data_IF_704260796329
#
_entry.id   IF_704260796329
#
_cell.length_a   1.000
_cell.length_b   1.000
_cell.length_c   1.000
_cell.angle_alpha   90.00
_cell.angle_beta   90.00
_cell.angle_gamma   90.00
#
_symmetry.space_group_name_H-M   'P 1'
#
loop_
_entity.id
_entity.type
_entity.pdbx_description
1 polymer ?
#
# COMPACT_ATOMS: atom_id res chain seq x y z
N UNK A 1 46.49 -41.48 7.35
CA UNK A 1 44.99 -41.07 8.01
C UNK A 1 45.54 -40.56 9.22
N UNK A 2 44.96 -38.77 9.27
CA UNK A 2 45.18 -38.09 10.28
C UNK A 2 43.49 -37.63 10.67
N UNK A 3 44.03 -37.70 12.24
CA UNK A 3 42.32 -37.34 13.15
C UNK A 3 42.92 -36.31 13.54
N UNK A 4 42.02 -35.12 13.25
CA UNK A 4 41.33 -34.03 14.28
C UNK A 4 42.25 -32.86 14.81
N UNK A 5 41.19 -31.24 14.14
CA UNK A 5 41.78 -29.74 15.03
C UNK A 5 41.03 -29.18 14.99
N UNK A 6 39.74 -28.98 15.24
CA UNK A 6 38.77 -27.85 14.64
C UNK A 6 38.98 -26.50 14.08
N UNK A 7 38.65 -26.01 13.52
CA UNK A 7 38.20 -24.60 13.12
C UNK A 7 36.94 -24.51 13.84
N UNK A 8 38.05 -22.90 15.21
CA UNK A 8 37.40 -21.78 15.73
C UNK A 8 36.39 -21.21 14.85
N UNK A 9 34.48 -21.85 14.58
CA UNK A 9 33.80 -20.90 14.78
C UNK A 9 34.05 -19.86 15.71
N UNK A 10 34.52 -18.69 15.45
CA UNK A 10 34.31 -17.12 16.25
C UNK A 10 32.89 -17.28 15.94
N UNK A 11 31.81 -17.83 16.76
CA UNK A 11 30.64 -17.06 17.38
C UNK A 11 30.93 -14.87 17.57
N UNK A 12 31.13 -14.28 16.51
CA UNK A 12 30.71 -13.44 16.11
C UNK A 12 29.32 -13.36 17.44
N UNK A 13 28.92 -12.18 18.54
CA UNK A 13 27.25 -12.87 18.80
C UNK A 13 27.28 -11.18 18.30
N UNK A 14 26.76 -11.28 16.77
CA UNK A 14 25.73 -10.00 16.06
C UNK A 14 24.53 -10.58 17.11
N UNK A 15 24.38 -9.64 17.98
CA UNK A 15 23.24 -9.10 18.76
C UNK A 15 22.55 -8.47 17.84
N UNK A 16 21.72 -8.79 16.72
CA UNK A 16 21.05 -8.60 15.98
C UNK A 16 19.60 -8.16 16.73
N UNK A 17 19.58 -7.28 17.33
CA UNK A 17 18.24 -6.68 17.86
C UNK A 17 16.93 -7.39 16.93
N UNK A 18 16.20 -7.77 17.24
CA UNK A 18 15.16 -8.45 16.55
C UNK A 18 14.34 -7.67 16.35
N UNK A 19 14.40 -6.29 16.38
CA UNK A 19 13.85 -5.11 15.63
C UNK A 19 14.09 -5.18 13.90
N UNK A 20 15.34 -5.62 13.92
CA UNK A 20 15.52 -5.52 12.23
C UNK A 20 15.11 -6.43 11.57
N UNK A 21 14.33 -7.30 11.85
CA UNK A 21 13.84 -8.58 11.22
C UNK A 21 12.25 -7.99 11.31
N UNK A 22 11.38 -6.66 11.27
CA UNK A 22 10.56 -6.37 11.52
C UNK A 22 10.49 -5.11 10.66
N UNK A 23 11.71 -5.32 9.38
CA UNK A 23 11.65 -4.07 8.40
C UNK A 23 10.07 -4.26 7.32
N UNK A 24 9.82 -5.89 7.23
CA UNK A 24 9.52 -6.59 6.16
C UNK A 24 7.92 -6.89 6.32
N UNK A 25 7.90 -6.98 7.75
CA UNK A 25 5.96 -7.00 8.84
C UNK A 25 4.98 -6.10 8.34
N UNK A 26 3.85 -6.57 7.95
CA UNK A 26 3.15 -5.04 8.07
C UNK A 26 2.70 -4.27 9.92
N UNK A 27 3.15 -3.35 10.08
CA UNK A 27 2.90 -2.90 11.32
C UNK A 27 2.14 -3.01 12.11
N UNK A 28 0.66 -3.52 11.22
CA UNK A 28 -0.49 -3.82 11.98
C UNK A 28 -1.27 -2.53 12.04
N UNK A 29 -1.22 -1.69 11.29
CA UNK A 29 -1.98 -0.33 11.78
C UNK A 29 -3.34 -0.25 10.81
N UNK A 30 -4.16 0.70 11.30
CA UNK A 30 -5.75 0.61 10.77
C UNK A 30 -5.69 0.76 9.13
N UNK A 31 -6.32 -0.06 8.33
CA UNK A 31 -6.15 0.03 7.09
C UNK A 31 -7.09 1.16 6.85
N UNK A 32 -7.06 1.80 5.54
CA UNK A 32 -8.46 2.64 5.40
C UNK A 32 -8.78 1.91 4.19
N UNK A 33 -10.24 2.41 3.79
CA UNK A 33 -11.05 1.29 3.42
C UNK A 33 -11.33 2.19 1.82
N UNK A 34 -11.22 1.61 0.58
CA UNK A 34 -11.49 1.93 -0.51
C UNK A 34 -13.00 2.21 -0.92
N UNK A 35 -13.97 2.96 -1.14
CA UNK A 35 -15.19 2.96 -1.34
C UNK A 35 -15.43 2.74 -2.38
N UNK A 36 -14.63 3.06 -3.43
CA UNK A 36 -14.75 2.46 -5.15
C UNK A 36 -14.42 1.07 -4.99
N UNK A 37 -15.73 0.64 -5.53
CA UNK A 37 -15.26 -1.06 -5.68
C UNK A 37 -15.58 -1.75 -7.37
N UNK A 38 -15.94 -2.88 -7.18
CA UNK A 38 -16.21 -3.58 -8.62
C UNK A 38 -17.73 -3.27 -8.86
N UNK A 39 -18.62 -2.82 -8.11
CA UNK A 39 -19.70 -2.70 -8.37
C UNK A 39 -20.30 -1.42 -8.37
N UNK A 40 -19.69 0.02 -8.08
CA UNK A 40 -19.40 1.12 -8.15
C UNK A 40 -18.51 1.78 -9.30
N UNK A 41 -17.78 1.19 -9.81
CA UNK A 41 -16.77 1.68 -10.48
C UNK A 41 -18.07 2.10 -12.21
N UNK A 42 -17.74 3.10 -11.96
CA UNK A 42 -19.35 3.11 -13.78
C UNK A 42 -17.77 3.45 -15.02
N UNK A 43 -17.94 2.30 -15.62
CA UNK A 43 -16.89 2.50 -16.82
C UNK A 43 -17.59 3.41 -18.28
N UNK A 44 -18.98 3.42 -18.29
CA UNK A 44 -19.53 4.64 -19.11
C UNK A 44 -18.64 6.00 -19.05
N UNK A 45 -18.34 6.55 -17.95
CA UNK A 45 -17.49 7.57 -17.48
C UNK A 45 -16.00 7.77 -17.89
N UNK A 46 -15.53 8.24 -19.15
CA UNK A 46 -14.38 8.41 -19.61
C UNK A 46 -13.53 8.57 -18.43
N UNK A 47 -11.80 8.10 -18.69
CA UNK A 47 -11.14 7.78 -17.43
C UNK A 47 -10.71 9.19 -17.40
N UNK A 48 -10.54 10.20 -17.59
CA UNK A 48 -10.40 11.28 -17.14
C UNK A 48 -11.14 12.28 -16.83
N UNK A 49 -12.64 11.59 -16.75
CA UNK A 49 -13.56 12.49 -15.75
C UNK A 49 -13.51 11.54 -14.60
N UNK A 50 -13.08 10.30 -14.61
CA UNK A 50 -13.45 9.23 -13.25
C UNK A 50 -12.71 10.23 -12.07
N UNK A 51 -13.26 9.57 -10.64
CA UNK A 51 -12.38 9.75 -9.38
C UNK A 51 -12.35 8.96 -8.61
N UNK A 52 -11.59 8.08 -8.17
CA UNK A 52 -11.84 7.37 -7.01
C UNK A 52 -11.75 7.48 -5.45
N UNK A 53 -12.59 7.23 -4.78
CA UNK A 53 -13.47 7.70 -2.93
C UNK A 53 -12.50 6.54 -2.20
N UNK A 54 -12.39 6.79 -0.93
CA UNK A 54 -11.97 5.86 -0.15
C UNK A 54 -13.37 6.67 1.27
N UNK A 55 -13.06 5.84 2.55
CA UNK A 55 -13.80 6.11 3.47
C UNK A 55 -13.34 7.53 4.67
N UNK A 56 -13.79 7.83 5.21
CA UNK A 56 -13.44 8.68 6.43
C UNK A 56 -12.25 8.52 7.56
N UNK A 57 -11.24 9.37 7.62
CA UNK A 57 -10.40 8.90 8.69
C UNK A 57 -11.05 8.32 9.75
N UNK A 58 -10.29 7.07 10.40
CA UNK A 58 -10.56 7.02 11.69
C UNK A 58 -10.38 7.74 12.52
N UNK A 59 -10.45 7.22 13.92
CA UNK A 59 -10.07 8.33 15.12
C UNK A 59 -8.29 8.01 14.81
N UNK A 60 -7.22 9.39 15.48
CA UNK A 60 -6.18 9.11 15.33
C UNK A 60 -5.52 9.27 14.11
N UNK A 61 -6.28 9.03 13.25
CA UNK A 61 -4.98 9.80 11.75
C UNK A 61 -5.53 11.63 11.42
N UNK A 62 -4.75 11.51 10.90
CA UNK A 62 -4.93 12.87 10.22
C UNK A 62 -4.34 13.51 8.59
N UNK A 63 -4.58 12.21 8.11
CA UNK A 63 -4.16 11.93 6.23
C UNK A 63 -4.32 10.88 6.00
N UNK A 64 -4.43 10.91 4.79
CA UNK A 64 -4.04 9.63 3.87
C UNK A 64 -2.55 10.22 3.16
N UNK A 65 -2.20 8.77 2.52
CA UNK A 65 -0.94 8.75 1.48
C UNK A 65 -1.27 7.95 0.43
N UNK A 66 -1.72 7.88 -0.68
CA UNK A 66 -2.00 7.38 -1.72
C UNK A 66 -0.91 6.82 -3.05
N UNK A 67 -0.49 5.88 -3.31
CA UNK A 67 0.23 5.48 -4.50
C UNK A 67 -0.77 5.09 -5.58
N UNK A 68 -0.11 5.49 -6.83
CA UNK A 68 -0.54 4.96 -7.76
C UNK A 68 0.96 4.60 -9.21
N UNK A 69 0.77 3.08 -8.92
CA UNK A 69 1.77 2.67 -9.73
C UNK A 69 3.10 2.42 -8.52
N UNK A 70 3.22 2.10 -7.91
CA UNK A 70 4.11 2.45 -6.82
C UNK A 70 5.06 4.19 -6.36
N UNK A 71 3.89 4.84 -6.95
CA UNK A 71 4.89 6.46 -6.62
C UNK A 71 3.75 7.04 -5.91
N UNK A 72 4.29 7.54 -5.21
CA UNK A 72 3.38 8.79 -4.13
C UNK A 72 3.01 9.76 -5.25
N UNK A 73 0.99 9.98 -5.17
CA UNK A 73 0.60 10.75 -5.91
C UNK A 73 -0.14 11.80 -5.42
N UNK A 74 -0.71 11.29 -3.56
CA UNK A 74 -1.17 12.36 -3.18
C UNK A 74 -0.88 12.16 -1.36
N UNK A 75 -0.68 12.78 -0.91
CA UNK A 75 -0.84 13.10 0.79
C UNK A 75 -1.70 14.03 1.46
N UNK A 76 -2.87 13.92 2.12
CA UNK A 76 -3.88 14.89 2.76
C UNK A 76 -4.64 14.22 3.06
N UNK A 77 -5.86 15.31 3.49
CA UNK A 77 -7.80 15.05 3.69
C UNK A 77 -8.44 14.44 3.22
N UNK A 78 -8.21 14.73 1.99
CA UNK A 78 -9.11 14.46 0.94
C UNK A 78 -9.44 13.06 0.67
N UNK A 79 -10.83 12.67 0.42
CA UNK A 79 -11.51 11.30 0.04
C UNK A 79 -11.77 11.05 -0.89
N UNK A 80 -11.03 11.76 -1.68
CA UNK A 80 -11.45 11.19 -3.04
C UNK A 80 -9.77 11.83 -3.80
N UNK A 81 -9.48 11.04 -5.30
CA UNK A 81 -8.50 11.51 -6.24
C UNK A 81 -8.85 10.90 -7.56
N UNK A 82 -9.02 11.92 -8.25
CA UNK A 82 -8.77 12.43 -9.71
C UNK A 82 -8.16 11.65 -10.90
N UNK A 83 -8.48 10.44 -11.27
CA UNK A 83 -7.79 10.01 -12.63
C UNK A 83 -7.29 10.90 -14.19
N UNK A 84 -7.96 11.89 -13.89
CA UNK A 84 -7.26 12.74 -14.82
C UNK A 84 -6.13 12.98 -15.80
N UNK A 85 -5.00 12.35 -14.63
CA UNK A 85 -3.51 12.44 -15.02
C UNK A 85 -3.03 11.39 -15.92
N UNK A 86 -3.67 10.24 -15.54
CA UNK A 86 -3.34 8.69 -15.81
C UNK A 86 -4.11 8.09 -17.25
N UNK A 87 -2.94 7.26 -18.16
CA UNK A 87 -2.86 6.74 -19.45
C UNK A 87 -4.21 5.52 -18.89
N UNK A 88 -5.21 5.73 -19.80
CA UNK A 88 -6.45 4.57 -19.40
C UNK A 88 -6.15 3.54 -20.38
N UNK A 89 -5.09 3.30 -21.31
CA UNK A 89 -4.87 2.31 -21.89
C UNK A 89 -3.57 1.10 -21.15
N UNK A 90 -3.61 1.82 -20.24
CA UNK A 90 -2.66 0.96 -19.18
C UNK A 90 -2.96 0.78 -17.75
N UNK A 91 -2.68 -0.65 -17.15
CA UNK A 91 -3.51 -0.82 -15.82
C UNK A 91 -2.40 -0.11 -15.05
N UNK A 92 -3.64 0.31 -13.91
CA UNK A 92 -2.93 0.97 -13.01
C UNK A 92 -3.16 0.07 -11.15
N UNK A 93 -2.71 0.56 -10.66
CA UNK A 93 -2.41 -0.37 -8.81
C UNK A 93 -2.69 0.88 -7.89
N UNK A 94 -3.44 0.91 -7.39
CA UNK A 94 -3.63 2.28 -6.09
C UNK A 94 -3.48 1.65 -4.92
N UNK A 95 -2.65 1.98 -4.07
CA UNK A 95 -2.70 1.58 -2.43
C UNK A 95 -2.68 2.64 -1.42
N UNK A 96 -3.32 3.08 -0.84
CA UNK A 96 -4.05 3.69 0.15
C UNK A 96 -3.52 3.48 1.40
N UNK A 97 -2.65 4.40 2.20
CA UNK A 97 -2.55 3.87 3.74
C UNK A 97 -2.90 5.34 4.22
N UNK A 98 -3.01 5.34 5.56
CA UNK A 98 -3.39 6.52 7.05
C UNK A 98 -2.09 7.28 7.14
N UNK A 99 -1.85 8.29 7.21
CA UNK A 99 -1.00 9.20 8.16
C UNK A 99 -1.35 9.35 9.47
N UNK A 100 -0.64 10.09 10.31
CA UNK A 100 -0.89 10.30 11.41
C UNK A 100 0.79 11.28 11.75
N UNK A 101 0.41 12.62 12.60
CA UNK A 101 1.99 13.37 12.38
C UNK A 101 3.24 13.53 11.41
N UNK A 102 2.89 13.22 10.24
CA UNK A 102 3.93 13.34 9.23
C UNK A 102 4.18 11.54 8.96
N UNK A 103 3.68 10.75 9.96
CA UNK A 103 4.14 9.11 9.61
C UNK A 103 3.13 8.35 8.96
N UNK A 104 3.46 8.01 8.12
CA UNK A 104 2.73 6.65 7.04
C UNK A 104 2.42 5.49 8.10
N UNK A 105 1.15 5.12 7.74
CA UNK A 105 0.56 3.37 7.98
C UNK A 105 1.03 2.48 7.37
N UNK A 106 0.55 1.41 7.49
CA UNK A 106 0.39 0.42 6.35
C UNK A 106 -0.36 0.44 5.09
N UNK A 107 0.22 0.21 4.39
CA UNK A 107 -0.71 0.30 2.27
C UNK A 107 -1.27 -1.06 2.50
N UNK A 108 -2.96 -0.81 2.04
CA UNK A 108 -3.81 -1.83 1.72
C UNK A 108 -3.24 -2.93 0.44
N UNK A 109 -3.33 -3.94 0.21
CA UNK A 109 -3.38 -4.26 -0.84
C UNK A 109 -3.71 -3.53 -1.95
N UNK A 110 -3.05 -4.03 -3.01
CA UNK A 110 -3.52 -2.96 -4.31
C UNK A 110 -4.66 -3.27 -4.87
N UNK A 111 -5.53 -2.34 -4.95
CA UNK A 111 -6.99 -1.98 -5.78
C UNK A 111 -6.23 -2.01 -6.97
N UNK A 112 -6.75 -2.90 -8.39
CA UNK A 112 -6.59 -2.61 -9.36
C UNK A 112 -7.56 -2.03 -10.32
N UNK A 113 -7.32 -1.09 -11.58
CA UNK A 113 -8.16 -0.95 -12.71
C UNK A 113 -7.41 -1.23 -14.07
N UNK A 114 -7.88 -1.77 -14.63
CA UNK A 114 -7.83 -2.37 -15.98
C UNK A 114 -8.25 -1.48 -17.16
N UNK A 115 -7.22 -1.41 -17.96
CA UNK A 115 -8.09 -0.64 -19.07
C UNK A 115 -9.34 -0.85 -19.92
N UNK A 116 -9.90 -2.18 -19.91
CA UNK A 116 -11.24 -2.34 -20.18
C UNK A 116 -12.62 -1.84 -19.04
N UNK A 117 -12.17 -1.36 -18.08
CA UNK A 117 -12.81 -0.20 -16.90
C UNK A 117 -13.09 -1.35 -15.90
N UNK A 118 -12.20 -2.35 -15.80
CA UNK A 118 -12.48 -3.69 -14.70
C UNK A 118 -11.74 -3.08 -13.47
N UNK A 119 -12.23 -2.59 -12.36
CA UNK A 119 -12.08 -2.56 -11.28
C UNK A 119 -11.80 -3.29 -10.54
N UNK A 120 -10.83 -4.40 -9.45
CA UNK A 120 -10.25 -4.72 -8.58
C UNK A 120 -10.25 -4.51 -7.21
N UNK A 121 -10.82 -4.74 -6.38
CA UNK A 121 -11.13 -4.88 -4.72
C UNK A 121 -9.89 -5.36 -4.74
N UNK A 122 -9.02 -4.11 -3.30
CA UNK A 122 -7.70 -4.61 -2.66
C UNK A 122 -7.95 -5.77 -1.80
N UNK A 123 -7.12 -6.50 -1.72
CA UNK A 123 -7.19 -7.93 -1.29
C UNK A 123 -7.49 -7.40 0.16
N UNK A 124 -8.07 -8.27 1.49
CA UNK A 124 -8.09 -7.97 3.19
C UNK A 124 -6.36 -7.58 2.90
N UNK A 125 -6.21 -6.86 4.28
CA UNK A 125 -4.85 -6.82 4.47
C UNK A 125 -4.17 -5.87 4.13
N UNK A 126 -2.97 -5.48 4.61
CA UNK A 126 -1.55 -4.70 4.04
C UNK A 126 -0.76 -5.37 3.40
N UNK A 127 -0.39 -4.65 2.36
CA UNK A 127 1.02 -5.02 1.89
C UNK A 127 1.82 -5.17 2.74
N UNK A 128 2.42 -6.53 2.38
CA UNK A 128 4.28 -6.71 2.87
C UNK A 128 4.87 -6.35 2.20
#
# INVERSE_FOLDING_TARGET
MFLNGAAAFGLDSILQTPAELVQDAPLGTTLPIFLTNSTSYNVSIPFENQTIFWDALPAGWDGFSLLVDDVERYVGTALNFSLAAFNASLPHFFRLALTSSGNTGDFTMPATLFPNGTWIDPAPGSST
#
